data_IF_556360726022
#
_entry.id   IF_556360726022
#
_cell.length_a   1.000
_cell.length_b   1.000
_cell.length_c   1.000
_cell.angle_alpha   90.00
_cell.angle_beta   90.00
_cell.angle_gamma   90.00
#
_symmetry.space_group_name_H-M   'P 1'
#
loop_
_entity.id
_entity.type
_entity.pdbx_description
1 polymer ?
#
# COMPACT_ATOMS: atom_id res chain seq x y z
N UNK A 1 26.35 -9.36 42.29
CA UNK A 1 25.53 -8.84 41.08
C UNK A 1 25.93 -8.70 40.02
N UNK A 2 27.49 -7.88 39.98
CA UNK A 2 27.93 -7.41 38.68
C UNK A 2 28.50 -8.14 37.97
N UNK A 3 29.52 -9.34 38.34
CA UNK A 3 29.72 -10.66 38.06
C UNK A 3 28.79 -11.12 37.11
N UNK A 4 27.40 -11.51 37.25
CA UNK A 4 26.63 -12.19 36.79
C UNK A 4 25.51 -11.28 35.87
N UNK A 5 26.23 -10.05 35.80
CA UNK A 5 25.37 -9.09 35.03
C UNK A 5 23.92 -8.33 35.09
N UNK A 6 23.56 -8.82 36.47
CA UNK A 6 22.34 -8.49 36.89
C UNK A 6 22.09 -6.92 36.17
N UNK A 7 20.90 -7.14 35.69
CA UNK A 7 19.96 -5.86 35.47
C UNK A 7 18.42 -6.36 35.55
N UNK A 8 17.39 -5.14 35.63
CA UNK A 8 15.93 -5.23 35.63
C UNK A 8 15.81 -5.36 34.04
N UNK A 9 16.44 -4.64 33.06
CA UNK A 9 15.95 -4.78 31.80
C UNK A 9 17.27 -4.89 30.93
N UNK A 10 16.80 -4.72 29.29
CA UNK A 10 18.35 -5.52 28.48
C UNK A 10 19.11 -4.41 28.14
N UNK A 11 19.00 -3.11 28.47
CA UNK A 11 20.34 -2.03 28.12
C UNK A 11 20.23 -1.87 26.63
N UNK A 12 19.17 -2.25 25.72
CA UNK A 12 19.18 -1.54 24.13
C UNK A 12 17.77 -0.86 23.79
N UNK A 13 17.96 -0.43 22.47
CA UNK A 13 17.28 0.92 21.80
C UNK A 13 15.89 0.66 21.81
N UNK A 14 15.44 -0.32 22.51
CA UNK A 14 13.81 -0.93 23.15
C UNK A 14 13.71 -1.08 24.45
N UNK A 15 15.01 -1.20 24.95
CA UNK A 15 15.56 -1.50 26.68
C UNK A 15 14.18 -1.82 27.38
N UNK A 16 13.55 -3.40 26.76
CA UNK A 16 12.34 -4.43 27.62
C UNK A 16 12.87 -4.74 29.43
N UNK A 17 11.76 -4.90 30.01
CA UNK A 17 11.96 -5.18 31.06
C UNK A 17 12.07 -6.76 31.29
N UNK A 18 13.49 -7.13 31.70
CA UNK A 18 13.15 -8.37 32.25
C UNK A 18 12.78 -9.11 32.88
N UNK A 19 11.43 -10.12 32.51
CA UNK A 19 10.33 -10.48 33.23
C UNK A 19 11.09 -11.32 34.54
N UNK A 20 10.83 -11.17 35.64
CA UNK A 20 10.88 -11.10 37.16
C UNK A 20 12.48 -11.35 37.23
N UNK A 21 13.24 -10.82 37.36
CA UNK A 21 14.90 -10.26 37.37
C UNK A 21 14.86 -10.09 39.10
N UNK A 22 13.97 -9.58 39.33
CA UNK A 22 13.95 -9.20 40.86
C UNK A 22 13.86 -10.81 42.02
N UNK A 23 13.45 -11.76 41.62
CA UNK A 23 13.89 -12.94 41.57
C UNK A 23 15.09 -13.53 42.11
N UNK A 24 15.64 -13.14 41.32
CA UNK A 24 17.43 -13.69 41.05
C UNK A 24 18.18 -12.65 42.36
N UNK A 25 17.69 -11.30 42.35
CA UNK A 25 18.30 -10.50 43.48
C UNK A 25 18.08 -11.12 44.59
N UNK A 26 16.74 -11.34 44.85
CA UNK A 26 15.81 -11.89 46.43
C UNK A 26 16.85 -13.35 46.49
N UNK A 27 16.58 -14.19 45.87
CA UNK A 27 17.33 -15.64 45.36
C UNK A 27 19.17 -15.47 46.11
N UNK A 28 19.84 -14.65 45.69
CA UNK A 28 20.92 -14.02 46.27
C UNK A 28 20.96 -13.22 47.34
N UNK A 29 19.80 -12.47 48.12
CA UNK A 29 19.71 -12.03 49.33
C UNK A 29 19.39 -13.29 50.34
N UNK A 30 18.37 -14.24 50.27
CA UNK A 30 18.16 -15.03 50.51
C UNK A 30 18.99 -16.26 50.75
N UNK A 31 19.95 -16.52 50.06
CA UNK A 31 21.31 -17.49 50.11
C UNK A 31 22.34 -17.12 50.92
N UNK A 32 22.75 -15.57 50.64
CA UNK A 32 23.55 -15.08 51.63
C UNK A 32 23.44 -14.88 53.31
N UNK A 33 21.89 -14.86 53.55
CA UNK A 33 21.35 -14.47 54.62
C UNK A 33 21.07 -16.06 55.39
N UNK A 34 20.82 -17.10 54.58
CA UNK A 34 20.95 -18.52 55.03
C UNK A 34 22.19 -19.19 54.97
N UNK A 35 23.04 -18.62 54.48
CA UNK A 35 24.54 -19.49 54.82
C UNK A 35 24.61 -20.46 53.80
N UNK A 36 23.89 -20.51 52.86
CA UNK A 36 24.54 -21.27 51.80
C UNK A 36 25.85 -22.00 51.78
N UNK A 37 25.93 -23.13 51.68
CA UNK A 37 27.20 -23.93 51.27
C UNK A 37 27.58 -23.79 49.87
N UNK A 38 28.78 -22.89 49.38
CA UNK A 38 29.46 -22.30 47.88
C UNK A 38 29.41 -23.57 47.11
N UNK A 39 29.65 -24.69 47.36
CA UNK A 39 29.51 -25.56 46.39
C UNK A 39 27.91 -25.72 46.34
N UNK A 40 26.89 -26.20 46.95
CA UNK A 40 25.61 -25.76 46.94
C UNK A 40 25.24 -24.65 45.74
N UNK A 41 25.68 -23.38 46.05
CA UNK A 41 25.28 -21.75 45.51
C UNK A 41 25.69 -22.15 44.44
N UNK A 42 27.16 -22.69 44.01
CA UNK A 42 27.54 -22.62 42.67
C UNK A 42 26.85 -23.46 41.63
N UNK A 43 26.65 -25.25 42.11
CA UNK A 43 25.74 -25.65 41.23
C UNK A 43 24.42 -24.99 40.94
N UNK A 44 23.59 -24.13 42.29
CA UNK A 44 22.16 -23.48 42.08
C UNK A 44 22.76 -22.74 40.60
N UNK A 45 23.60 -21.82 40.26
CA UNK A 45 23.83 -20.25 39.49
C UNK A 45 24.07 -21.27 38.15
N UNK A 46 24.44 -22.43 38.13
CA UNK A 46 24.87 -23.09 36.66
C UNK A 46 23.59 -24.15 36.16
N UNK A 47 23.05 -24.86 37.06
CA UNK A 47 22.11 -26.07 36.73
C UNK A 47 21.11 -26.34 38.11
N UNK A 48 20.94 -25.08 38.79
CA UNK A 48 19.72 -25.16 39.63
C UNK A 48 18.21 -25.57 38.96
N UNK A 49 17.84 -25.76 38.24
CA UNK A 49 17.13 -25.88 37.92
C UNK A 49 16.62 -27.84 37.29
N UNK A 50 17.69 -27.96 37.22
CA UNK A 50 18.33 -29.59 36.83
C UNK A 50 18.25 -30.85 38.58
N UNK A 51 18.85 -29.81 39.18
CA UNK A 51 18.76 -30.26 40.77
C UNK A 51 17.80 -31.49 40.79
N UNK A 52 17.73 -32.75 40.92
CA UNK A 52 17.27 -33.69 41.93
C UNK A 52 16.63 -33.63 42.63
N UNK A 53 17.44 -32.85 43.57
CA UNK A 53 16.91 -32.56 44.93
C UNK A 53 17.12 -30.89 45.17
N UNK A 54 16.33 -29.98 44.75
CA UNK A 54 16.55 -28.54 44.86
C UNK A 54 15.94 -28.15 46.43
N UNK A 55 16.32 -26.99 46.71
CA UNK A 55 16.45 -25.90 47.84
C UNK A 55 15.19 -25.55 47.82
N UNK A 56 14.29 -25.78 49.00
CA UNK A 56 12.97 -25.07 48.92
C UNK A 56 13.04 -24.70 50.14
N UNK A 57 12.04 -23.05 49.65
CA UNK A 57 11.84 -22.32 50.90
C UNK A 57 10.24 -22.75 50.75
N UNK A 58 10.32 -22.89 52.53
CA UNK A 58 8.59 -23.38 52.76
C UNK A 58 8.09 -22.55 53.61
N UNK A 59 8.46 -21.37 53.54
CA UNK A 59 7.34 -19.77 53.92
C UNK A 59 7.61 -19.63 52.65
N UNK A 60 8.01 -18.88 51.14
CA UNK A 60 7.37 -18.44 50.16
C UNK A 60 7.11 -19.82 49.21
N UNK A 61 7.43 -20.86 49.75
CA UNK A 61 6.80 -22.29 48.91
C UNK A 61 7.88 -21.57 47.21
N UNK A 62 8.69 -21.66 47.29
CA UNK A 62 9.47 -21.95 45.96
C UNK A 62 10.28 -22.39 46.17
N UNK A 63 10.46 -23.13 44.71
CA UNK A 63 12.42 -23.88 44.43
C UNK A 63 13.51 -22.56 43.98
N UNK A 64 14.09 -22.57 45.00
CA UNK A 64 15.15 -21.82 45.30
C UNK A 64 16.53 -22.28 44.27
N UNK A 65 16.80 -23.78 44.30
CA UNK A 65 17.70 -23.99 43.23
C UNK A 65 17.42 -23.66 41.87
N UNK A 66 16.27 -23.70 41.84
CA UNK A 66 15.84 -23.15 40.55
C UNK A 66 15.91 -21.50 39.69
N UNK A 67 15.94 -21.27 40.63
CA UNK A 67 16.27 -19.07 40.76
C UNK A 67 17.04 -19.15 40.19
N UNK A 68 18.26 -19.56 40.46
CA UNK A 68 20.27 -19.91 40.48
C UNK A 68 20.28 -19.44 38.78
N UNK A 69 19.67 -20.39 37.93
CA UNK A 69 20.18 -20.39 36.74
C UNK A 69 19.35 -19.07 35.86
N UNK A 70 18.74 -17.74 36.80
CA UNK A 70 17.96 -16.61 36.34
C UNK A 70 18.87 -15.78 35.40
N UNK A 71 20.46 -15.47 36.08
CA UNK A 71 21.05 -14.76 35.91
C UNK A 71 21.61 -15.24 33.99
N UNK A 72 21.25 -16.55 33.94
CA UNK A 72 21.72 -16.60 32.10
C UNK A 72 20.33 -15.92 31.25
N UNK A 73 19.52 -15.13 31.81
CA UNK A 73 18.73 -13.97 31.09
C UNK A 73 18.92 -12.55 31.35
N UNK A 74 19.99 -12.30 31.85
CA UNK A 74 20.21 -10.98 31.92
C UNK A 74 21.59 -10.90 31.18
N UNK A 75 21.64 -10.85 29.76
CA UNK A 75 22.17 -10.61 29.14
C UNK A 75 21.39 -9.61 27.88
N UNK A 76 22.29 -8.72 27.45
CA UNK A 76 21.40 -8.30 26.26
C UNK A 76 20.99 -8.94 24.86
N UNK A 77 19.54 -8.40 24.80
CA UNK A 77 18.76 -8.68 23.51
C UNK A 77 18.23 -10.25 24.65
N UNK A 78 18.76 -10.92 25.84
CA UNK A 78 18.16 -12.00 26.46
C UNK A 78 18.60 -13.00 26.30
N UNK A 79 19.17 -13.51 24.85
CA UNK A 79 20.38 -14.90 24.45
C UNK A 79 21.31 -14.32 23.93
N UNK A 80 22.23 -14.36 24.01
CA UNK A 80 23.47 -14.67 23.47
C UNK A 80 24.59 -15.93 23.95
N UNK A 81 24.65 -16.23 23.87
CA UNK A 81 25.33 -17.46 24.01
C UNK A 81 27.06 -17.53 24.31
N UNK A 82 27.81 -16.10 23.13
CA UNK A 82 29.03 -15.26 23.61
C UNK A 82 29.25 -14.78 25.18
N UNK A 83 28.37 -14.27 25.46
CA UNK A 83 28.03 -13.39 26.69
C UNK A 83 27.92 -14.17 27.80
N UNK A 84 27.16 -15.60 27.64
CA UNK A 84 26.79 -16.47 28.96
C UNK A 84 28.28 -17.15 29.01
N UNK A 85 29.03 -17.61 28.14
CA UNK A 85 30.42 -18.39 28.33
C UNK A 85 31.31 -16.90 29.00
N UNK A 86 31.17 -16.19 28.83
CA UNK A 86 32.16 -14.70 29.49
C UNK A 86 31.65 -14.90 30.90
N UNK A 87 30.52 -14.35 31.15
CA UNK A 87 30.13 -14.79 32.34
C UNK A 87 30.08 -16.04 33.04
N UNK A 88 29.79 -16.61 32.77
CA UNK A 88 29.89 -18.53 33.61
C UNK A 88 31.95 -18.54 33.50
N UNK A 89 32.67 -18.38 32.46
CA UNK A 89 33.89 -18.40 33.25
C UNK A 89 34.64 -17.62 33.89
N UNK A 90 34.09 -16.35 33.75
CA UNK A 90 34.69 -15.28 34.84
C UNK A 90 34.17 -15.57 36.02
N UNK A 91 33.10 -15.77 36.40
CA UNK A 91 32.22 -15.61 37.46
C UNK A 91 32.76 -17.30 38.06
N UNK A 92 32.74 -18.31 37.37
CA UNK A 92 32.38 -19.59 38.46
C UNK A 92 33.42 -20.09 38.12
N UNK A 93 34.40 -20.03 37.11
CA UNK A 93 35.46 -21.00 36.73
C UNK A 93 36.96 -20.05 37.19
N UNK A 94 36.65 -18.64 37.26
CA UNK A 94 38.08 -17.58 37.49
C UNK A 94 39.19 -17.08 36.19
N UNK A 95 38.53 -17.50 34.93
CA UNK A 95 38.73 -17.88 33.76
C UNK A 95 38.25 -16.71 32.99
N UNK A 96 39.52 -16.61 32.06
CA UNK A 96 39.35 -15.23 31.08
C UNK A 96 38.82 -16.04 29.28
N UNK A 97 37.90 -16.63 29.08
CA UNK A 97 38.09 -17.44 27.82
C UNK A 97 37.97 -16.59 26.52
N UNK A 98 37.23 -15.47 26.87
CA UNK A 98 37.22 -14.45 25.90
C UNK A 98 37.75 -13.89 24.73
N UNK A 99 39.19 -14.64 25.22
CA UNK A 99 40.17 -14.28 23.29
C UNK A 99 40.31 -15.57 22.67
N UNK A 100 39.56 -16.47 23.17
CA UNK A 100 39.99 -17.55 22.57
C UNK A 100 38.57 -18.06 21.71
N UNK A 101 37.85 -16.77 21.42
CA UNK A 101 36.52 -16.52 20.55
C UNK A 101 37.23 -16.81 19.17
N UNK A 102 38.32 -16.39 18.87
CA UNK A 102 38.70 -15.74 17.15
C UNK A 102 40.04 -16.42 16.60
N UNK A 103 40.80 -17.20 18.18
CA UNK A 103 42.17 -18.11 18.05
C UNK A 103 42.18 -18.60 19.34
N UNK A 104 43.60 -19.53 19.34
CA UNK A 104 43.64 -20.12 20.37
C UNK A 104 44.08 -18.79 21.57
N UNK A 105 43.64 -19.58 22.76
CA UNK A 105 44.04 -18.28 24.02
C UNK A 105 45.21 -18.21 24.53
N UNK A 106 45.78 -16.70 24.49
CA UNK A 106 47.54 -16.69 24.59
C UNK A 106 47.92 -16.78 25.09
N UNK A 107 47.77 -17.12 26.87
CA UNK A 107 48.51 -17.69 28.06
C UNK A 107 47.93 -18.66 28.34
N UNK A 108 46.74 -19.17 28.39
CA UNK A 108 46.58 -20.40 28.75
C UNK A 108 45.82 -21.29 27.65
N UNK A 109 45.92 -22.92 27.75
CA UNK A 109 45.72 -24.35 27.33
C UNK A 109 44.24 -24.15 26.83
N UNK A 110 43.99 -23.18 26.40
CA UNK A 110 41.98 -23.27 26.06
C UNK A 110 42.20 -22.92 23.98
N UNK A 111 41.98 -24.23 23.46
CA UNK A 111 42.06 -23.83 22.30
C UNK A 111 40.99 -22.79 21.36
N UNK A 112 40.81 -22.56 20.20
CA UNK A 112 39.51 -22.23 19.64
C UNK A 112 38.45 -22.87 19.86
N UNK A 113 38.94 -24.46 19.60
CA UNK A 113 38.22 -25.49 19.54
C UNK A 113 37.45 -25.82 20.70
N UNK A 114 37.67 -25.45 21.74
CA UNK A 114 37.11 -25.39 23.30
C UNK A 114 36.02 -24.74 23.22
N UNK A 115 36.77 -23.58 22.95
CA UNK A 115 35.77 -22.20 23.27
C UNK A 115 34.58 -22.56 22.20
N UNK A 116 34.48 -23.18 21.19
CA UNK A 116 33.67 -23.38 20.12
C UNK A 116 32.57 -24.37 20.42
N UNK A 117 33.24 -25.80 21.24
CA UNK A 117 32.39 -26.31 21.75
C UNK A 117 31.55 -25.74 22.90
N UNK A 118 32.46 -25.46 24.06
CA UNK A 118 31.75 -24.56 24.96
C UNK A 118 30.50 -23.74 24.32
N UNK A 119 30.58 -23.20 23.44
CA UNK A 119 29.73 -22.61 22.72
C UNK A 119 28.28 -23.31 22.03
N UNK A 120 28.88 -24.41 21.44
CA UNK A 120 27.92 -25.28 21.16
C UNK A 120 27.12 -25.75 21.99
N UNK A 121 27.35 -25.81 23.42
CA UNK A 121 26.61 -26.06 24.65
C UNK A 121 25.76 -25.11 24.64
N UNK A 122 25.93 -24.27 25.17
CA UNK A 122 25.03 -22.88 25.45
C UNK A 122 23.98 -22.62 23.79
N UNK A 123 24.93 -22.46 23.00
CA UNK A 123 23.69 -22.05 21.36
C UNK A 123 23.18 -23.16 21.38
N UNK A 124 22.83 -24.75 21.69
CA UNK A 124 22.00 -25.67 22.04
C UNK A 124 20.77 -25.56 23.24
N UNK A 125 20.98 -24.72 23.84
CA UNK A 125 20.03 -24.51 24.98
C UNK A 125 18.51 -23.60 24.33
N UNK A 126 17.51 -23.67 25.24
CA UNK A 126 16.27 -22.78 24.96
C UNK A 126 15.78 -21.81 26.06
N UNK A 127 16.58 -20.54 25.95
CA UNK A 127 15.89 -19.59 27.01
C UNK A 127 14.44 -20.22 27.32
N UNK A 128 13.99 -20.69 28.79
CA UNK A 128 12.56 -20.70 29.37
C UNK A 128 12.40 -19.91 30.17
N UNK A 129 11.01 -19.80 30.32
CA UNK A 129 10.66 -19.51 31.66
C UNK A 129 9.86 -20.62 32.38
N UNK A 130 10.17 -20.60 33.36
CA UNK A 130 10.09 -21.92 34.23
C UNK A 130 9.30 -21.40 35.28
N UNK A 131 7.75 -22.20 36.05
CA UNK A 131 7.33 -22.29 37.28
C UNK A 131 8.31 -22.60 38.55
N UNK A 132 8.66 -21.36 38.88
CA UNK A 132 9.84 -21.39 40.56
C UNK A 132 8.65 -21.74 41.82
N UNK A 133 7.31 -22.20 41.83
CA UNK A 133 6.65 -22.57 43.16
C UNK A 133 7.17 -24.01 43.41
N UNK A 134 7.01 -24.03 44.84
CA UNK A 134 7.20 -25.78 45.06
C UNK A 134 6.69 -27.23 44.87
N UNK A 135 7.43 -27.71 44.59
CA UNK A 135 6.26 -28.87 44.12
C UNK A 135 4.82 -29.06 44.54
N UNK A 136 4.72 -29.34 45.86
CA UNK A 136 3.52 -29.28 46.77
C UNK A 136 3.03 -28.07 46.39
N UNK A 137 3.17 -27.31 45.91
CA UNK A 137 2.24 -25.95 45.25
C UNK A 137 1.96 -26.09 43.84
N UNK A 138 2.67 -26.82 43.16
CA UNK A 138 2.52 -27.23 42.18
C UNK A 138 1.44 -28.37 41.98
N UNK A 139 1.53 -29.25 42.40
CA UNK A 139 0.60 -30.51 42.72
C UNK A 139 -0.64 -30.31 43.44
N UNK A 140 -0.97 -29.37 44.27
CA UNK A 140 -1.83 -29.01 44.84
C UNK A 140 -3.73 -29.03 43.80
N UNK A 141 -3.35 -28.91 42.74
CA UNK A 141 -4.92 -28.79 42.27
C UNK A 141 -4.39 -29.89 41.06
N UNK A 142 -3.57 -30.56 40.60
CA UNK A 142 -3.21 -31.60 39.63
C UNK A 142 -3.73 -32.39 39.16
N UNK A 143 -4.93 -33.20 40.63
CA UNK A 143 -5.74 -33.93 39.92
C UNK A 143 -6.44 -33.52 39.64
N UNK A 144 -7.68 -32.37 39.85
CA UNK A 144 -8.52 -31.94 39.64
C UNK A 144 -8.27 -30.88 37.90
N UNK A 145 -7.32 -30.58 37.73
CA UNK A 145 -6.80 -29.86 36.30
C UNK A 145 -7.09 -31.23 35.31
N UNK A 146 -6.19 -32.47 35.64
CA UNK A 146 -6.45 -33.59 34.98
C UNK A 146 -7.86 -33.96 34.00
N UNK A 147 -9.02 -34.33 35.52
CA UNK A 147 -10.24 -34.35 35.12
C UNK A 147 -10.52 -33.07 34.18
N UNK A 148 -10.74 -32.15 34.91
CA UNK A 148 -11.18 -31.44 34.21
C UNK A 148 -10.78 -31.07 32.56
N UNK A 149 -9.43 -31.20 32.31
CA UNK A 149 -9.16 -31.24 31.15
C UNK A 149 -9.16 -32.25 30.16
N UNK A 150 -9.84 -33.21 30.41
CA UNK A 150 -10.66 -35.02 30.07
C UNK A 150 -11.86 -34.05 29.96
N UNK A 151 -12.66 -33.91 30.78
CA UNK A 151 -13.86 -33.14 30.63
C UNK A 151 -14.27 -32.37 29.71
N UNK A 152 -13.62 -31.27 29.70
CA UNK A 152 -13.30 -29.81 28.67
C UNK A 152 -13.03 -30.77 27.19
N UNK A 153 -11.93 -31.47 26.84
CA UNK A 153 -11.79 -32.60 25.94
C UNK A 153 -12.86 -32.89 25.06
N UNK A 154 -13.84 -33.93 25.95
CA UNK A 154 -14.83 -34.45 25.51
C UNK A 154 -16.19 -33.51 25.14
N UNK A 155 -16.29 -32.69 25.76
CA UNK A 155 -17.41 -31.36 25.49
C UNK A 155 -17.30 -30.97 24.22
N UNK A 156 -15.70 -30.26 23.93
CA UNK A 156 -15.30 -29.69 23.03
C UNK A 156 -15.23 -30.75 21.82
N UNK A 157 -15.02 -31.89 21.76
CA UNK A 157 -15.78 -33.04 20.96
C UNK A 157 -16.52 -33.34 20.63
N UNK A 158 -17.92 -33.08 21.42
CA UNK A 158 -19.17 -33.18 21.43
C UNK A 158 -19.29 -31.91 20.53
N UNK A 159 -19.03 -30.81 20.90
CA UNK A 159 -19.15 -28.99 20.01
C UNK A 159 -18.88 -29.58 18.69
N UNK A 160 -17.61 -30.20 18.43
CA UNK A 160 -16.72 -29.71 17.24
C UNK A 160 -17.60 -30.80 16.12
N UNK A 161 -18.16 -32.43 16.78
CA UNK A 161 -18.44 -33.22 15.67
C UNK A 161 -19.64 -32.61 15.52
N UNK A 162 -20.74 -32.22 16.13
CA UNK A 162 -22.08 -31.61 15.93
C UNK A 162 -22.08 -30.20 14.71
N UNK A 163 -20.59 -29.23 15.25
CA UNK A 163 -20.31 -28.51 14.20
C UNK A 163 -20.04 -28.57 13.15
N UNK A 164 -19.47 -29.79 13.00
CA UNK A 164 -18.74 -30.72 11.52
C UNK A 164 -20.18 -31.26 10.43
N UNK A 165 -21.18 -31.75 11.10
CA UNK A 165 -22.83 -31.98 10.93
C UNK A 165 -22.82 -30.77 10.25
N UNK A 166 -22.99 -29.51 10.66
CA UNK A 166 -23.47 -28.45 9.96
C UNK A 166 -22.43 -27.88 9.28
N UNK A 167 -21.13 -28.66 9.06
CA UNK A 167 -19.99 -27.77 7.47
C UNK A 167 -21.09 -27.72 6.78
N UNK A 168 -21.65 -28.71 5.77
CA UNK A 168 -21.99 -28.83 4.36
C UNK A 168 -22.79 -27.80 4.14
N UNK A 169 -24.03 -27.87 5.06
CA UNK A 169 -24.76 -26.90 5.09
C UNK A 169 -24.56 -25.28 5.05
N UNK A 170 -23.30 -24.85 6.10
CA UNK A 170 -23.03 -23.64 6.26
C UNK A 170 -22.00 -23.26 5.19
N UNK A 171 -20.81 -24.05 4.77
CA UNK A 171 -20.56 -24.04 2.95
C UNK A 171 -21.45 -23.31 2.15
N UNK A 172 -22.85 -24.29 1.71
CA UNK A 172 -23.95 -24.09 0.99
C UNK A 172 -24.38 -22.83 1.34
N UNK A 173 -24.48 -21.96 2.26
CA UNK A 173 -24.89 -20.83 2.64
C UNK A 173 -24.12 -19.60 2.31
N UNK A 174 -22.66 -20.32 2.91
CA UNK A 174 -21.48 -18.97 2.48
C UNK A 174 -21.34 -18.96 1.12
N UNK A 175 -21.50 -19.97 -0.03
CA UNK A 175 -21.75 -19.81 -1.38
C UNK A 175 -22.42 -19.28 -1.91
N UNK A 176 -23.97 -19.33 -1.62
CA UNK A 176 -25.28 -18.75 -1.67
C UNK A 176 -24.94 -17.31 -1.61
N UNK A 177 -24.91 -17.02 -0.35
CA UNK A 177 -24.00 -15.43 0.07
C UNK A 177 -23.12 -14.82 -0.54
N UNK A 178 -22.03 -15.53 -0.84
CA UNK A 178 -21.26 -15.17 -1.89
C UNK A 178 -21.41 -14.24 -3.37
N UNK A 179 -22.43 -15.15 -3.77
CA UNK A 179 -23.03 -15.24 -5.25
C UNK A 179 -23.97 -14.01 -5.46
N UNK A 180 -25.06 -13.81 -4.34
CA UNK A 180 -25.87 -12.68 -3.99
C UNK A 180 -25.18 -11.68 -3.50
N UNK A 181 -23.69 -11.38 -2.66
CA UNK A 181 -23.22 -10.08 -2.27
C UNK A 181 -22.59 -10.14 -3.88
N UNK A 182 -22.00 -10.23 -4.54
CA UNK A 182 -20.99 -10.63 -6.21
C UNK A 182 -22.01 -9.59 -6.75
N UNK A 183 -23.83 -10.42 -6.92
CA UNK A 183 -24.51 -9.72 -7.44
C UNK A 183 -25.14 -8.20 -7.32
N UNK A 184 -25.46 -8.36 -5.77
CA UNK A 184 -25.77 -6.46 -5.18
C UNK A 184 -24.54 -5.75 -4.99
N UNK A 185 -23.49 -6.25 -5.21
CA UNK A 185 -21.97 -4.91 -5.38
C UNK A 185 -21.83 -4.59 -6.71
N UNK A 186 -22.54 -5.28 -7.39
CA UNK A 186 -22.34 -5.09 -9.19
C UNK A 186 -23.18 -4.24 -9.32
N UNK A 187 -24.54 -4.01 -8.77
CA UNK A 187 -25.83 -3.23 -8.65
C UNK A 187 -25.80 -2.15 -8.19
N UNK A 188 -25.01 -2.20 -6.89
CA UNK A 188 -24.47 -1.05 -5.87
C UNK A 188 -23.75 0.04 -6.76
N UNK A 189 -22.63 -1.14 -7.32
CA UNK A 189 -21.79 0.04 -8.04
C UNK A 189 -22.52 1.17 -9.49
N UNK A 190 -23.38 0.10 -9.96
CA UNK A 190 -23.89 0.72 -11.21
C UNK A 190 -25.06 2.03 -10.59
N UNK A 191 -25.52 1.55 -10.20
CA UNK A 191 -26.40 3.19 -8.95
C UNK A 191 -25.57 3.78 -8.93
N UNK A 192 -24.73 4.15 -7.92
CA UNK A 192 -23.49 5.06 -7.49
C UNK A 192 -23.06 5.35 -8.50
N UNK A 193 -22.45 5.01 -9.35
CA UNK A 193 -21.98 4.81 -10.89
C UNK A 193 -23.02 6.55 -11.39
N UNK A 194 -24.23 5.97 -11.50
CA UNK A 194 -25.37 6.81 -11.87
C UNK A 194 -25.66 7.80 -11.18
N UNK A 195 -25.47 8.23 -9.68
CA UNK A 195 -25.32 9.20 -8.99
C UNK A 195 -24.63 10.26 -9.18
N UNK A 196 -23.54 9.72 -9.29
CA UNK A 196 -22.23 10.17 -9.35
C UNK A 196 -22.20 11.09 -10.87
N UNK A 197 -21.83 10.72 -11.61
CA UNK A 197 -21.81 11.38 -13.03
C UNK A 197 -23.40 12.29 -13.28
N UNK A 198 -24.75 12.24 -12.30
CA UNK A 198 -25.50 12.97 -12.42
C UNK A 198 -25.14 14.50 -11.74
N UNK A 199 -24.91 13.69 -10.40
CA UNK A 199 -24.57 14.98 -9.49
C UNK A 199 -23.33 15.71 -9.74
N UNK A 200 -22.17 15.28 -10.72
CA UNK A 200 -21.47 15.98 -11.38
C UNK A 200 -22.07 16.92 -12.48
N UNK A 201 -22.50 16.67 -13.29
CA UNK A 201 -23.84 17.26 -14.22
C UNK A 201 -24.43 17.97 -14.11
N UNK A 202 -24.48 18.52 -12.84
CA UNK A 202 -25.39 19.09 -11.96
C UNK A 202 -24.64 20.53 -11.30
N UNK A 203 -23.37 20.29 -10.68
CA UNK A 203 -22.60 20.78 -10.22
C UNK A 203 -21.95 21.90 -11.46
N UNK A 204 -21.29 21.17 -12.69
CA UNK A 204 -21.20 21.61 -13.45
C UNK A 204 -21.90 22.57 -14.28
N UNK A 205 -23.23 22.22 -14.31
CA UNK A 205 -24.26 22.93 -14.58
C UNK A 205 -24.76 24.02 -13.66
N UNK A 206 -24.34 24.33 -12.64
CA UNK A 206 -24.67 25.54 -11.69
C UNK A 206 -23.30 26.21 -11.42
N UNK A 207 -22.14 26.04 -11.41
CA UNK A 207 -20.97 26.53 -11.97
C UNK A 207 -20.74 26.91 -12.83
N UNK A 208 -21.71 28.34 -12.97
CA UNK A 208 -21.69 29.16 -14.35
C UNK A 208 -20.23 29.79 -14.96
N UNK A 209 -18.95 29.46 -13.72
CA UNK A 209 -17.47 30.03 -13.80
C UNK A 209 -16.40 28.68 -14.01
N UNK A 210 -17.24 27.11 -14.40
CA UNK A 210 -16.63 26.27 -14.62
C UNK A 210 -16.08 25.91 -16.18
N UNK A 211 -16.82 26.99 -17.08
CA UNK A 211 -17.03 26.89 -18.98
C UNK A 211 -17.81 25.54 -18.52
N UNK A 212 -17.62 25.64 -20.57
CA UNK A 212 -18.98 24.03 -20.92
C UNK A 212 -18.30 23.19 -21.15
N UNK A 213 -19.84 22.31 -20.35
CA UNK A 213 -18.74 20.62 -20.17
C UNK A 213 -18.28 19.84 -21.39
N UNK A 214 -17.55 19.25 -20.74
CA UNK A 214 -16.57 18.11 -21.98
C UNK A 214 -17.83 16.92 -22.10
N UNK A 215 -17.06 16.97 -23.55
CA UNK A 215 -18.28 15.47 -24.44
C UNK A 215 -17.53 14.12 -23.30
N UNK A 216 -16.55 14.20 -22.92
CA UNK A 216 -16.17 12.78 -22.07
C UNK A 216 -14.79 13.40 -21.05
N UNK A 217 -15.01 12.56 -19.97
CA UNK A 217 -14.19 13.32 -18.64
C UNK A 217 -13.44 12.15 -18.24
N UNK A 218 -12.05 11.70 -17.65
CA UNK A 218 -11.50 11.11 -17.16
C UNK A 218 -10.88 11.41 -16.04
N UNK A 219 -11.12 11.37 -14.78
CA UNK A 219 -10.19 11.72 -13.45
C UNK A 219 -9.37 10.90 -12.66
N UNK A 220 -9.22 9.46 -13.59
CA UNK A 220 -8.62 8.85 -12.72
C UNK A 220 -8.44 8.41 -11.35
N UNK A 221 -9.69 8.92 -10.95
CA UNK A 221 -9.36 8.57 -9.21
C UNK A 221 -9.72 6.98 -8.74
N UNK A 222 -10.30 6.54 -9.21
CA UNK A 222 -10.18 4.98 -8.49
C UNK A 222 -10.18 4.01 -10.20
N UNK A 223 -10.46 4.25 -11.24
CA UNK A 223 -10.70 4.04 -12.75
C UNK A 223 -10.41 4.54 -13.96
N UNK A 224 -10.25 3.65 -15.30
CA UNK A 224 -10.02 4.56 -16.35
C UNK A 224 -11.54 4.67 -16.96
N UNK A 225 -12.96 4.96 -16.14
CA UNK A 225 -14.15 5.15 -16.53
C UNK A 225 -14.39 6.70 -16.99
N UNK A 226 -15.07 6.87 -18.01
CA UNK A 226 -15.48 8.23 -18.46
C UNK A 226 -16.92 8.36 -17.81
N UNK A 227 -16.75 9.51 -16.79
CA UNK A 227 -18.03 9.96 -16.05
C UNK A 227 -19.01 10.80 -17.08
N UNK A 228 -18.91 11.50 -18.27
CA UNK A 228 -19.69 11.72 -18.79
C UNK A 228 -20.13 11.49 -19.74
N UNK A 229 -19.35 10.66 -21.26
CA UNK A 229 -19.70 10.24 -22.53
C UNK A 229 -19.52 8.08 -22.93
N UNK A 230 -19.51 7.92 -21.30
CA UNK A 230 -19.02 6.34 -21.56
C UNK A 230 -17.79 5.83 -22.58
N UNK A 231 -17.23 6.63 -22.95
CA UNK A 231 -16.38 6.10 -23.41
C UNK A 231 -15.05 5.47 -22.53
N UNK A 232 -15.14 4.87 -21.78
CA UNK A 232 -13.71 4.53 -20.85
C UNK A 232 -12.98 4.14 -21.34
N UNK A 233 -11.81 4.36 -20.64
CA UNK A 233 -10.29 4.20 -20.88
C UNK A 233 -9.83 2.65 -20.21
N UNK A 234 -9.34 1.62 -21.31
CA UNK A 234 -8.56 0.39 -20.39
C UNK A 234 -7.00 0.87 -20.47
N UNK A 235 -6.67 0.53 -19.16
CA UNK A 235 -5.16 0.63 -18.82
C UNK A 235 -4.24 -0.63 -19.72
N UNK A 236 -2.91 -0.24 -20.13
CA UNK A 236 -2.41 -1.32 -20.39
C UNK A 236 -0.83 -1.31 -20.23
N UNK A 237 0.05 -2.17 -20.08
CA UNK A 237 1.30 -2.37 -20.69
C UNK A 237 2.05 -1.84 -19.42
N UNK A 238 1.53 -1.85 -17.99
CA UNK A 238 1.75 -1.29 -17.17
C UNK A 238 1.40 0.21 -16.56
N UNK A 239 0.06 0.49 -17.29
CA UNK A 239 0.21 1.54 -16.53
C UNK A 239 -0.93 0.88 -15.56
N UNK A 240 -0.89 2.07 -14.08
CA UNK A 240 -1.89 1.67 -13.00
C UNK A 240 -2.49 2.96 -12.73
N UNK A 241 -3.45 3.34 -11.85
CA UNK A 241 -3.89 3.92 -11.40
C UNK A 241 -3.19 3.60 -9.73
N UNK A 242 -2.76 4.95 -9.46
CA UNK A 242 -2.09 5.19 -7.84
C UNK A 242 -2.12 6.19 -7.34
N UNK A 243 -3.08 6.99 -6.16
CA UNK A 243 -3.34 7.99 -5.55
C UNK A 243 -4.06 8.99 -6.65
N UNK A 244 -4.90 7.92 -6.96
CA UNK A 244 -5.85 8.97 -8.20
C UNK A 244 -5.19 9.73 -9.21
N UNK A 245 -4.15 9.05 -10.10
CA UNK A 245 -3.09 9.17 -10.79
C UNK A 245 -2.81 8.15 -11.79
N UNK A 246 -3.23 8.39 -12.69
CA UNK A 246 -3.29 7.51 -14.02
C UNK A 246 -1.17 7.77 -14.45
N UNK A 247 -0.70 6.48 -13.96
CA UNK A 247 1.06 6.24 -13.83
C UNK A 247 1.84 6.11 -14.94
N UNK A 248 2.21 6.59 -15.53
CA UNK A 248 2.77 6.58 -17.14
C UNK A 248 4.60 6.43 -16.90
N UNK A 249 5.40 5.07 -17.33
CA UNK A 249 6.40 5.19 -17.63
C UNK A 249 7.59 5.71 -18.15
N UNK A 250 6.75 6.12 -19.35
CA UNK A 250 7.62 6.66 -20.56
C UNK A 250 8.05 5.45 -21.28
N UNK A 251 7.66 4.07 -21.00
CA UNK A 251 8.24 2.97 -21.96
C UNK A 251 7.13 2.42 -22.63
N UNK A 252 6.30 1.83 -21.71
CA UNK A 252 4.91 0.92 -22.73
C UNK A 252 3.96 1.00 -22.42
N UNK A 253 3.46 2.07 -20.96
CA UNK A 253 2.35 2.57 -20.52
C UNK A 253 1.32 3.48 -20.56
N UNK A 254 0.41 3.23 -21.00
CA UNK A 254 -0.24 4.08 -21.28
C UNK A 254 -2.03 3.55 -21.32
N UNK A 255 -3.21 4.10 -21.23
CA UNK A 255 -4.45 4.04 -21.91
C UNK A 255 -5.13 4.23 -22.92
N UNK A 256 -5.54 3.26 -23.37
CA UNK A 256 -6.48 4.03 -24.77
C UNK A 256 -7.96 3.42 -24.51
N UNK A 257 -8.89 3.97 -24.94
CA UNK A 257 -10.56 3.91 -25.54
C UNK A 257 -11.07 2.87 -26.61
N UNK A 258 -11.98 2.71 -26.06
CA UNK A 258 -13.01 2.33 -27.62
C UNK A 258 -12.88 2.83 -28.71
N UNK A 259 -13.82 2.79 -29.47
CA UNK A 259 -14.21 4.05 -31.01
C UNK A 259 -15.04 4.69 -30.25
N UNK A 260 -14.61 6.27 -30.91
CA UNK A 260 -15.32 7.37 -30.19
C UNK A 260 -16.89 7.65 -30.71
N UNK A 261 -17.77 8.00 -29.59
CA UNK A 261 -19.33 7.68 -30.53
C UNK A 261 -19.25 9.25 -31.11
N UNK A 262 -18.98 10.22 -31.64
CA UNK A 262 -18.76 11.31 -32.24
C UNK A 262 -18.02 11.56 -33.22
N UNK A 263 -17.81 12.55 -34.25
CA UNK A 263 -17.14 12.72 -35.74
C UNK A 263 -16.59 14.23 -34.54
N UNK A 264 -14.83 13.91 -34.46
CA UNK A 264 -14.22 15.43 -34.11
C UNK A 264 -14.01 16.28 -35.00
N UNK A 265 -13.84 17.15 -35.78
CA UNK A 265 -13.12 17.80 -36.61
C UNK A 265 -12.95 19.23 -35.47
N UNK A 266 -13.48 20.20 -35.49
CA UNK A 266 -13.20 20.94 -34.23
C UNK A 266 -13.46 20.27 -32.92
N UNK A 267 -12.23 20.54 -32.04
CA UNK A 267 -12.28 20.16 -30.90
C UNK A 267 -11.28 20.54 -29.78
N UNK A 268 -11.55 20.51 -28.49
CA UNK A 268 -9.97 20.97 -27.48
C UNK A 268 -9.62 19.75 -26.74
N UNK A 269 -8.67 19.16 -26.64
CA UNK A 269 -7.84 17.98 -25.67
C UNK A 269 -7.59 18.76 -24.41
N UNK A 270 -7.63 18.23 -23.45
CA UNK A 270 -7.48 18.76 -22.34
C UNK A 270 -6.75 18.02 -21.26
N UNK A 271 -5.92 18.46 -20.37
CA UNK A 271 -5.27 17.53 -19.42
C UNK A 271 -4.78 18.46 -18.30
N UNK A 272 -4.86 17.59 -17.62
CA UNK A 272 -4.06 17.93 -15.96
C UNK A 272 -2.51 16.88 -16.18
N UNK A 273 -1.83 17.29 -16.07
CA UNK A 273 -0.63 16.51 -16.37
C UNK A 273 0.83 16.97 -15.27
N UNK A 274 1.58 15.86 -14.52
CA UNK A 274 2.74 16.14 -13.86
C UNK A 274 3.50 15.15 -14.46
N UNK A 275 4.73 15.44 -14.87
CA UNK A 275 5.96 15.31 -15.50
C UNK A 275 6.74 14.51 -14.15
N UNK A 276 7.39 13.62 -14.28
CA UNK A 276 8.45 12.90 -13.22
C UNK A 276 9.54 13.41 -13.89
N UNK A 277 9.79 13.72 -15.36
CA UNK A 277 11.07 14.59 -15.68
C UNK A 277 10.98 15.34 -16.43
N UNK A 278 11.44 16.05 -16.79
CA UNK A 278 11.81 17.48 -18.25
C UNK A 278 12.54 16.80 -19.07
N UNK A 279 13.60 15.71 -18.80
CA UNK A 279 14.51 15.32 -19.60
C UNK A 279 13.85 13.88 -20.25
N UNK A 280 13.04 14.03 -21.48
CA UNK A 280 12.44 13.53 -22.12
C UNK A 280 11.67 13.65 -23.38
N UNK A 281 11.49 12.49 -24.18
CA UNK A 281 11.01 13.26 -25.60
C UNK A 281 9.86 12.63 -26.14
N UNK A 282 8.87 13.54 -26.92
CA UNK A 282 7.74 12.92 -27.66
C UNK A 282 6.72 11.80 -26.91
N UNK A 283 6.62 12.43 -25.48
CA UNK A 283 5.26 11.70 -25.22
C UNK A 283 4.20 12.12 -25.29
N UNK A 284 3.30 11.70 -25.51
CA UNK A 284 1.68 12.22 -25.86
C UNK A 284 1.19 12.15 -24.54
N UNK A 285 0.22 13.07 -24.22
CA UNK A 285 -0.27 13.43 -23.11
C UNK A 285 -1.50 12.89 -23.49
N UNK A 286 -2.64 13.16 -24.19
CA UNK A 286 -3.58 13.11 -24.58
C UNK A 286 -3.81 12.85 -26.11
N UNK A 287 -4.09 12.33 -26.41
CA UNK A 287 -4.66 11.37 -28.13
C UNK A 287 -5.66 11.91 -28.77
N UNK A 288 -5.40 11.64 -30.23
CA UNK A 288 -6.89 11.22 -30.84
C UNK A 288 -6.15 10.60 -32.07
N UNK A 289 -6.86 9.32 -31.84
CA UNK A 289 -6.03 8.91 -33.11
C UNK A 289 -7.02 7.76 -34.20
N UNK A 290 -6.86 8.06 -35.51
CA UNK A 290 -7.50 6.75 -36.24
C UNK A 290 -7.32 5.09 -35.74
N UNK A 291 -8.26 4.63 -35.97
CA UNK A 291 -8.50 2.83 -35.31
C UNK A 291 -6.87 2.68 -36.31
N UNK A 292 -5.92 1.83 -35.83
CA UNK A 292 -4.78 1.05 -36.89
C UNK A 292 -3.73 2.02 -36.53
N UNK A 293 -3.88 3.44 -36.50
CA UNK A 293 -2.94 4.03 -36.24
C UNK A 293 -2.88 5.10 -37.84
N UNK A 294 -1.83 5.68 -37.69
CA UNK A 294 -1.50 6.21 -38.65
C UNK A 294 -1.54 8.40 -39.31
N UNK A 295 -3.09 8.28 -38.91
CA UNK A 295 -3.71 9.79 -38.32
C UNK A 295 -3.74 9.68 -36.57
N UNK A 296 -3.25 11.20 -36.52
CA UNK A 296 -3.41 11.78 -35.62
C UNK A 296 -3.62 12.99 -35.14
N UNK A 297 -3.92 13.27 -33.94
CA UNK A 297 -3.97 14.84 -33.08
C UNK A 297 -3.40 14.56 -31.56
N UNK A 298 -2.26 15.49 -31.09
CA UNK A 298 -2.15 14.93 -30.05
C UNK A 298 -1.39 15.94 -29.24
N UNK A 299 -1.20 16.05 -27.54
CA UNK A 299 -0.65 16.94 -27.06
C UNK A 299 0.63 16.07 -26.39
N UNK A 300 1.89 17.07 -26.95
CA UNK A 300 2.95 16.17 -26.71
C UNK A 300 4.12 17.08 -26.44
N UNK A 301 4.99 16.58 -25.33
CA UNK A 301 5.57 17.01 -24.82
C UNK A 301 7.09 16.43 -25.55
N UNK A 302 8.12 17.40 -25.71
CA UNK A 302 9.11 17.53 -26.29
C UNK A 302 9.51 17.25 -27.44
N UNK A 303 8.64 17.11 -28.52
CA UNK A 303 9.01 16.45 -29.87
C UNK A 303 10.08 17.00 -30.54
N UNK A 304 9.59 18.53 -31.27
CA UNK A 304 10.82 19.12 -31.65
C UNK A 304 11.15 20.05 -30.95
N UNK A 305 11.04 20.87 -29.80
CA UNK A 305 11.24 21.32 -29.15
C UNK A 305 11.56 21.07 -27.90
N UNK A 306 12.94 21.10 -26.97
CA UNK A 306 13.30 20.66 -25.82
C UNK A 306 12.39 21.60 -24.80
N UNK A 307 12.23 20.60 -23.46
CA UNK A 307 11.18 21.22 -22.70
C UNK A 307 10.22 22.01 -23.18
N UNK A 308 9.40 21.87 -24.23
CA UNK A 308 8.18 22.32 -24.80
C UNK A 308 7.20 21.67 -24.74
N UNK A 309 5.68 22.08 -24.82
CA UNK A 309 4.49 21.37 -25.21
C UNK A 309 4.17 22.20 -26.92
N UNK A 310 3.84 21.00 -27.80
CA UNK A 310 3.48 21.29 -28.90
C UNK A 310 2.43 20.24 -29.24
N UNK A 311 1.51 20.58 -30.33
CA UNK A 311 0.49 20.08 -31.11
C UNK A 311 1.43 18.77 -31.95
N UNK A 312 1.37 17.88 -31.98
CA UNK A 312 1.59 16.26 -32.35
C UNK A 312 0.72 16.06 -33.62
N UNK A 313 1.72 15.70 -34.96
CA UNK A 313 0.36 15.11 -36.05
C UNK A 313 1.43 14.44 -36.81
N UNK A 314 0.44 13.37 -37.43
CA UNK A 314 0.89 12.38 -38.10
C UNK A 314 2.16 13.12 -39.40
N UNK A 315 3.38 12.53 -39.32
CA UNK A 315 4.74 13.06 -40.36
C UNK A 315 4.41 14.71 -39.89
N UNK A 316 4.08 15.19 -38.88
CA UNK A 316 4.31 16.38 -38.69
C UNK A 316 3.66 17.16 -39.58
N UNK A 317 3.00 17.00 -40.01
CA UNK A 317 1.95 17.87 -41.36
C UNK A 317 1.04 18.62 -40.34
N UNK A 318 0.50 18.99 -39.42
CA UNK A 318 -0.23 20.45 -38.64
C UNK A 318 0.52 20.83 -37.77
N UNK A 319 2.22 20.15 -37.22
CA UNK A 319 3.01 20.60 -36.18
C UNK A 319 3.72 21.45 -36.75
N UNK A 320 3.61 22.63 -36.07
CA UNK A 320 4.52 24.05 -35.80
C UNK A 320 4.97 24.47 -34.42
N UNK A 321 6.73 24.85 -34.45
CA UNK A 321 7.11 25.15 -33.28
C UNK A 321 6.07 26.25 -32.84
N UNK A 322 5.90 26.43 -31.71
CA UNK A 322 5.04 27.50 -31.35
C UNK A 322 6.42 28.25 -30.05
N UNK A 323 6.39 29.56 -29.60
CA UNK A 323 7.29 30.35 -28.99
C UNK A 323 6.80 30.58 -27.74
N UNK A 324 5.73 29.17 -27.05
CA UNK A 324 5.53 29.32 -25.61
C UNK A 324 7.10 29.28 -24.86
N UNK A 325 7.11 29.50 -23.73
CA UNK A 325 8.32 29.15 -22.58
C UNK A 325 8.52 27.87 -22.36
N UNK A 326 9.70 27.70 -21.81
CA UNK A 326 9.88 26.10 -21.52
C UNK A 326 9.03 25.73 -20.53
N UNK A 327 9.10 24.47 -19.91
CA UNK A 327 8.69 23.95 -18.66
C UNK A 327 9.81 23.94 -17.91
N UNK A 328 8.69 23.76 -16.64
CA UNK A 328 9.68 24.71 -15.38
C UNK A 328 9.41 23.33 -14.29
N UNK A 329 7.96 23.04 -14.28
CA UNK A 329 6.99 22.39 -13.46
C UNK A 329 8.50 21.25 -12.82
N UNK A 330 8.52 21.56 -11.64
CA UNK A 330 8.89 20.29 -10.43
C UNK A 330 8.22 18.99 -11.01
N UNK A 331 9.03 17.63 -10.81
CA UNK A 331 8.57 16.53 -10.85
C UNK A 331 7.31 16.12 -9.53
N UNK A 332 6.17 16.06 -10.65
CA UNK A 332 4.76 15.64 -9.37
C UNK A 332 3.89 16.82 -9.51
N UNK A 333 4.60 18.29 -9.75
CA UNK A 333 3.98 19.71 -9.95
C UNK A 333 2.58 19.68 -11.38
N UNK A 334 1.35 19.88 -10.55
CA UNK A 334 0.56 20.01 -12.13
C UNK A 334 0.93 21.03 -12.97
N UNK A 335 0.34 20.65 -14.12
CA UNK A 335 0.25 21.53 -15.59
C UNK A 335 -0.81 21.37 -16.17
N UNK A 336 -1.38 22.17 -16.18
CA UNK A 336 -2.82 22.32 -16.77
C UNK A 336 -2.72 22.35 -18.63
N UNK A 337 -2.94 22.00 -19.47
CA UNK A 337 -2.82 21.94 -20.72
C UNK A 337 -4.12 21.68 -21.55
N UNK A 338 -3.90 22.62 -22.49
CA UNK A 338 -5.01 22.44 -23.83
C UNK A 338 -4.41 22.63 -24.79
N UNK A 339 -4.74 22.06 -25.77
CA UNK A 339 -4.99 22.13 -27.73
C UNK A 339 -6.32 22.62 -28.30
N UNK A 340 -6.35 24.13 -28.46
CA UNK A 340 -7.90 24.04 -29.20
C UNK A 340 -7.62 23.74 -30.67
N UNK A 341 -8.22 22.89 -31.81
CA UNK A 341 -8.48 22.86 -32.91
C UNK A 341 -9.54 23.73 -33.49
N UNK A 342 -9.52 24.89 -33.92
CA UNK A 342 -10.73 26.05 -34.15
C UNK A 342 -11.34 25.10 -35.61
N UNK A 343 -12.57 25.89 -35.77
CA UNK A 343 -13.10 25.14 -36.79
C UNK A 343 -12.85 25.84 -38.63
N UNK A 344 -12.04 26.82 -38.18
CA UNK A 344 -10.98 27.40 -39.52
C UNK A 344 -10.12 26.77 -39.80
N UNK A 345 -9.33 25.55 -39.06
CA UNK A 345 -8.49 25.12 -38.76
C UNK A 345 -6.91 25.66 -37.67
N UNK A 346 -7.26 26.73 -37.62
CA UNK A 346 -6.08 27.56 -36.40
C UNK A 346 -5.90 26.44 -35.48
N UNK A 347 -4.40 25.80 -34.93
CA UNK A 347 -4.47 25.12 -33.35
C UNK A 347 -3.77 26.40 -32.97
N UNK A 348 -4.39 25.99 -31.53
CA UNK A 348 -4.37 26.56 -30.39
C UNK A 348 -3.66 26.07 -28.96
N UNK A 349 -2.66 26.32 -28.39
CA UNK A 349 -2.21 25.98 -27.39
C UNK A 349 -2.65 26.45 -25.63
N UNK A 350 -2.52 26.26 -24.76
CA UNK A 350 -2.79 26.95 -23.26
C UNK A 350 -1.98 26.15 -22.47
N UNK A 351 -1.64 26.68 -21.38
CA UNK A 351 -1.02 26.79 -20.52
C UNK A 351 -1.32 27.07 -19.07
N UNK A 352 -2.01 26.73 -18.33
CA UNK A 352 -2.23 26.85 -17.18
C UNK A 352 -3.28 27.77 -16.96
N UNK A 353 -4.36 27.74 -17.89
CA UNK A 353 -5.63 28.63 -18.53
C UNK A 353 -5.23 29.64 -19.06
N UNK A 354 -4.19 29.99 -19.36
CA UNK A 354 -3.17 31.00 -20.64
C UNK A 354 -2.73 30.41 -21.82
N UNK A 355 -2.86 31.68 -22.96
CA UNK A 355 -2.33 30.84 -24.37
C UNK A 355 -0.62 30.75 -24.21
N UNK A 356 -0.30 29.88 -24.65
CA UNK A 356 0.94 29.15 -24.71
C UNK A 356 1.86 29.28 -26.01
N UNK A 357 2.18 30.03 -26.12
CA UNK A 357 2.63 31.26 -27.81
C UNK A 357 1.46 31.44 -28.49
N UNK A 358 1.95 31.57 -29.90
CA UNK A 358 0.72 31.89 -30.48
C UNK A 358 0.20 30.86 -31.55
N UNK A 359 -1.09 30.70 -31.18
CA UNK A 359 -1.76 29.59 -32.68
C UNK A 359 -1.44 30.36 -33.75
N UNK A 360 -1.62 29.21 -34.54
CA UNK A 360 -0.90 28.98 -35.97
C UNK A 360 -1.97 28.54 -36.55
N UNK A 361 -1.88 29.12 -38.49
CA UNK A 361 -3.30 28.14 -39.31
C UNK A 361 -2.48 27.48 -39.60
N UNK A 362 -3.18 26.74 -40.70
CA UNK A 362 -2.70 25.50 -41.56
C UNK A 362 -1.69 25.89 -42.41
N UNK A 363 -0.88 25.47 -42.25
CA UNK A 363 0.97 25.64 -42.94
C UNK A 363 0.24 25.38 -44.76
N UNK A 364 -0.83 24.39 -45.32
CA UNK A 364 -1.08 24.56 -46.56
C UNK A 364 -2.28 23.77 -46.51
N UNK A 365 -2.86 22.83 -47.81
CA UNK A 365 -4.32 22.13 -47.29
C UNK A 365 -4.07 20.70 -47.17
N UNK A 366 -3.09 20.39 -47.14
CA UNK A 366 -2.11 19.10 -46.28
C UNK A 366 -2.64 19.12 -45.02
N UNK A 367 -2.08 20.28 -44.35
CA UNK A 367 -2.38 21.03 -42.93
C UNK A 367 -3.87 21.15 -42.44
N UNK A 368 -4.63 20.79 -43.24
CA UNK A 368 -5.75 21.20 -42.98
C UNK A 368 -6.48 20.55 -42.15
N UNK A 369 -7.43 20.56 -41.06
CA UNK A 369 -8.09 19.69 -39.95
C UNK A 369 -8.30 18.19 -40.78
N UNK A 370 -8.24 17.31 -39.72
CA UNK A 370 -9.01 16.18 -40.11
C UNK A 370 -9.73 15.85 -39.00
N UNK A 371 -10.58 15.20 -39.98
CA UNK A 371 -12.11 15.12 -39.27
C UNK A 371 -11.87 13.62 -38.85
N UNK A 372 -12.21 13.15 -37.41
CA UNK A 372 -11.76 11.92 -37.22
C UNK A 372 -12.95 11.29 -36.87
N UNK A 373 -13.49 10.36 -37.45
CA UNK A 373 -14.94 9.65 -37.55
C UNK A 373 -15.43 8.91 -36.27
N UNK A 374 -16.66 9.19 -36.13
CA UNK A 374 -17.07 8.17 -35.24
C UNK A 374 -17.03 6.83 -35.46
N UNK A 375 -16.68 6.03 -34.24
CA UNK A 375 -16.71 4.53 -34.52
C UNK A 375 -15.02 4.12 -35.49
N UNK A 376 -14.52 4.81 -35.79
CA UNK A 376 -13.33 4.98 -36.49
C UNK A 376 -12.02 5.77 -35.83
N UNK A 377 -12.26 6.07 -35.03
CA UNK A 377 -11.28 6.97 -33.70
C UNK A 377 -11.35 6.62 -32.50
N UNK A 378 -9.89 6.74 -31.41
CA UNK A 378 -9.67 6.57 -30.31
C UNK A 378 -9.24 7.16 -29.41
N UNK A 379 -9.02 7.42 -28.48
CA UNK A 379 -8.49 8.06 -27.51
C UNK A 379 -7.23 7.59 -26.81
N UNK A 380 -6.16 7.84 -26.88
CA UNK A 380 -4.68 7.39 -26.03
C UNK A 380 -4.25 8.28 -25.05
N UNK A 381 -3.94 8.16 -23.93
CA UNK A 381 -3.43 8.66 -22.55
C UNK A 381 -1.92 8.20 -22.47
N UNK A 382 -1.13 9.29 -22.64
CA UNK A 382 0.38 8.81 -22.31
C UNK A 382 1.02 8.50 -24.04
N UNK A 383 0.51 8.06 -24.70
CA UNK A 383 1.23 7.54 -25.87
C UNK A 383 0.70 8.72 -26.89
N UNK A 384 1.68 8.62 -27.72
CA UNK A 384 1.59 9.82 -28.77
C UNK A 384 0.66 9.21 -30.21
N UNK A 385 1.08 7.92 -30.51
CA UNK A 385 0.06 7.48 -31.45
C UNK A 385 0.54 5.93 -31.21
N UNK A 386 -0.22 5.10 -31.97
CA UNK A 386 -0.28 3.76 -32.61
C UNK A 386 1.04 3.74 -33.48
N UNK A 387 2.31 2.90 -33.41
CA UNK A 387 3.65 2.96 -34.50
C UNK A 387 4.84 3.74 -34.21
N UNK A 388 4.35 5.04 -33.23
CA UNK A 388 5.24 5.81 -33.21
C UNK A 388 6.71 5.33 -32.14
N UNK A 389 7.99 5.28 -32.42
CA UNK A 389 9.29 5.40 -31.40
C UNK A 389 8.93 6.66 -31.19
N UNK A 390 9.62 6.07 -29.37
CA UNK A 390 9.54 7.26 -28.19
C UNK A 390 8.64 7.79 -28.06
N UNK A 391 7.13 7.15 -27.93
CA UNK A 391 6.03 8.17 -27.85
C UNK A 391 5.38 8.05 -26.63
N UNK A 392 6.09 7.46 -26.13
CA UNK A 392 5.23 7.12 -24.56
C UNK A 392 5.90 8.21 -23.28
N UNK A 393 4.82 8.54 -22.77
CA UNK A 393 4.80 9.85 -22.00
C UNK A 393 5.30 9.17 -20.18
N UNK A 394 6.60 9.85 -19.59
CA UNK A 394 7.09 9.57 -18.80
C UNK A 394 6.66 10.54 -17.60
N UNK A 395 5.21 10.13 -16.32
CA UNK A 395 4.75 11.21 -15.72
C UNK A 395 3.16 10.79 -15.10
N UNK A 396 2.16 11.32 -14.93
CA UNK A 396 1.04 11.00 -14.41
C UNK A 396 0.05 12.12 -14.96
N UNK A 397 -1.23 11.61 -15.34
CA UNK A 397 -2.40 12.23 -15.28
C UNK A 397 -2.93 12.06 -14.38
N UNK A 398 -3.24 13.27 -13.89
CA UNK A 398 -4.74 13.77 -12.91
C UNK A 398 -6.26 13.80 -13.34
N UNK A 399 -6.03 14.21 -14.59
CA UNK A 399 -7.35 14.28 -15.67
C UNK A 399 -7.21 14.62 -16.90
N UNK A 400 -8.57 13.93 -17.61
CA UNK A 400 -7.91 14.46 -18.67
C UNK A 400 -9.28 14.85 -19.59
N UNK A 401 -9.73 15.72 -20.24
CA UNK A 401 -10.92 16.11 -20.93
C UNK A 401 -11.19 15.74 -22.41
N UNK A 402 -12.28 15.83 -22.88
CA UNK A 402 -12.53 15.83 -24.31
C UNK A 402 -13.71 16.34 -24.92
N UNK A 403 -13.63 18.05 -25.62
CA UNK A 403 -14.59 18.88 -25.94
C UNK A 403 -14.98 18.43 -27.61
N UNK A 404 -16.13 18.06 -27.89
CA UNK A 404 -16.36 17.69 -29.71
C UNK A 404 -16.46 18.74 -29.93
N UNK A 405 -15.49 20.07 -29.81
CA UNK A 405 -16.19 21.31 -29.60
C UNK A 405 -14.65 22.30 -29.72
N UNK A 406 -14.48 23.31 -30.27
CA UNK A 406 -12.94 24.28 -30.26
C UNK A 406 -13.64 24.87 -28.60
N UNK A 407 -13.16 25.10 -27.45
CA UNK A 407 -13.02 26.32 -26.36
C UNK A 407 -12.77 27.65 -26.94
N UNK A 408 -13.22 28.53 -26.62
CA UNK A 408 -12.72 29.81 -26.54
C UNK A 408 -11.71 30.46 -25.68
N UNK A 409 -10.62 30.81 -25.76
CA UNK A 409 -9.64 31.44 -24.05
C UNK A 409 -10.07 31.61 -22.85
N UNK A 410 -11.38 32.39 -22.78
CA UNK A 410 -12.10 32.59 -21.73
C UNK A 410 -12.08 31.41 -21.21
N UNK A 411 -12.91 30.35 -21.55
CA UNK A 411 -13.59 28.83 -21.77
C UNK A 411 -12.21 28.09 -21.31
N UNK A 412 -11.35 28.25 -21.44
CA UNK A 412 -9.90 27.63 -21.03
C UNK A 412 -9.66 28.09 -19.94
N UNK A 413 -9.35 29.53 -20.16
CA UNK A 413 -9.41 30.17 -18.22
C UNK A 413 -10.22 29.06 -16.92
N UNK A 414 -11.28 29.11 -17.48
CA UNK A 414 -12.63 29.18 -16.67
C UNK A 414 -12.49 27.49 -16.19
N UNK A 415 -12.49 26.47 -17.28
CA UNK A 415 -11.86 24.90 -17.16
C UNK A 415 -10.78 25.10 -16.32
N UNK A 416 -9.52 25.73 -16.47
CA UNK A 416 -8.39 25.85 -15.54
C UNK A 416 -9.03 26.01 -14.03
N UNK A 417 -9.00 27.34 -14.02
CA UNK A 417 -9.91 27.66 -12.59
C UNK A 417 -11.28 26.29 -11.94
N UNK A 418 -11.94 25.98 -12.31
CA UNK A 418 -12.73 25.25 -12.40
C UNK A 418 -11.77 24.12 -11.10
N UNK A 419 -10.82 23.35 -11.62
CA UNK A 419 -9.32 22.43 -11.53
C UNK A 419 -9.66 21.17 -11.59
N UNK A 420 -9.48 20.57 -10.97
CA UNK A 420 -9.31 18.91 -11.06
C UNK A 420 -10.34 18.45 -9.99
N UNK A 421 -11.39 17.19 -10.36
CA UNK A 421 -11.91 16.59 -9.01
C UNK A 421 -11.45 15.69 -8.42
N UNK A 422 -11.27 15.94 -7.13
CA UNK A 422 -10.85 14.41 -6.06
C UNK A 422 -11.68 14.81 -5.11
N UNK A 423 -11.93 13.21 -4.19
CA UNK A 423 -12.94 12.89 -3.50
C UNK A 423 -13.73 12.85 -3.64
N UNK A 424 -14.46 12.63 -2.43
CA UNK A 424 -16.08 12.26 -2.05
C UNK A 424 -17.17 13.28 -2.46
N UNK A 425 -17.75 13.15 -3.91
CA UNK A 425 -18.65 14.56 -4.20
C UNK A 425 -19.94 14.43 -2.89
N UNK A 426 -20.42 15.52 -2.44
CA UNK A 426 -21.43 16.19 -1.36
C UNK A 426 -22.43 16.07 -2.46
N UNK A 427 -23.90 15.58 -2.83
CA UNK A 427 -24.68 15.61 -3.85
C UNK A 427 -25.37 17.23 -3.91
N UNK A 428 -25.78 17.54 -5.09
CA UNK A 428 -26.16 18.76 -5.00
C UNK A 428 -27.61 18.60 -4.82
N UNK A 429 -28.01 19.27 -3.56
CA UNK A 429 -29.28 19.53 -3.30
C UNK A 429 -30.46 20.21 -4.03
N UNK A 430 -30.63 19.07 -5.00
CA UNK A 430 -32.20 19.85 -6.17
C UNK A 430 -32.66 18.36 -6.09
N UNK A 431 -34.42 18.70 -5.66
CA UNK A 431 -35.03 17.48 -6.18
C UNK A 431 -35.40 17.19 -7.24
N UNK A 432 -34.96 15.52 -7.55
CA UNK A 432 -35.20 14.78 -8.72
C UNK A 432 -35.49 13.36 -8.13
N UNK A 433 -37.23 13.56 -9.03
CA UNK A 433 -37.68 12.55 -8.53
C UNK A 433 -37.26 11.37 -8.64
N UNK A 434 -36.49 11.26 -9.84
CA UNK A 434 -35.56 9.86 -10.57
C UNK A 434 -34.17 9.74 -9.77
N UNK A 435 -33.41 10.48 -9.58
CA UNK A 435 -32.08 10.49 -8.06
C UNK A 435 -32.89 10.07 -7.01
N UNK A 436 -33.72 10.48 -6.33
CA UNK A 436 -34.30 10.38 -5.42
C UNK A 436 -34.59 8.68 -5.46
N UNK A 437 -35.48 8.12 -5.90
CA UNK A 437 -35.71 6.86 -6.56
C UNK A 437 -34.28 5.88 -6.62
N UNK A 438 -33.24 6.24 -7.43
CA UNK A 438 -31.60 5.86 -7.32
C UNK A 438 -31.18 5.47 -6.07
N UNK A 439 -31.37 6.45 -5.37
CA UNK A 439 -30.59 6.80 -4.08
C UNK A 439 -31.34 5.94 -3.28
N UNK A 440 -32.94 5.82 -2.79
CA UNK A 440 -33.73 4.54 -2.70
C UNK A 440 -33.34 3.51 -3.11
N UNK A 441 -32.95 3.09 -4.27
CA UNK A 441 -32.67 1.44 -4.73
C UNK A 441 -30.70 1.64 -3.79
N UNK A 442 -30.22 2.34 -4.49
CA UNK A 442 -29.07 2.13 -3.29
C UNK A 442 -29.19 1.91 -2.41
N UNK A 443 -29.57 2.38 -1.17
CA UNK A 443 -29.86 2.43 0.09
C UNK A 443 -30.21 1.22 0.04
N UNK A 444 -31.05 0.54 -0.30
CA UNK A 444 -31.82 -1.11 -0.03
C UNK A 444 -30.54 -1.90 -0.38
N UNK A 445 -30.00 -1.68 -1.44
CA UNK A 445 -28.71 -2.66 -1.61
C UNK A 445 -28.26 -2.65 -0.55
N UNK A 446 -27.27 -1.46 0.10
CA UNK A 446 -26.47 -1.61 1.23
C UNK A 446 -27.04 -1.88 1.94
N UNK A 447 -28.28 -2.39 2.74
CA UNK A 447 -29.07 -2.52 3.73
C UNK A 447 -28.96 -4.37 3.31
N UNK A 448 -29.00 -4.83 2.34
CA UNK A 448 -28.84 -6.05 1.80
C UNK A 448 -27.92 -6.38 1.97
N UNK A 449 -26.74 -5.95 1.37
CA UNK A 449 -25.80 -6.61 1.47
C UNK A 449 -24.70 -6.63 3.07
N UNK A 450 -25.06 -5.45 4.38
CA UNK A 450 -24.76 -5.48 5.41
C UNK A 450 -25.65 -7.09 6.20
N UNK A 451 -26.79 -6.74 5.78
CA UNK A 451 -27.19 -7.93 6.09
C UNK A 451 -26.81 -9.24 6.10
N UNK A 452 -26.24 -9.38 5.16
CA UNK A 452 -25.50 -11.16 4.44
C UNK A 452 -24.22 -10.75 5.26
N UNK A 453 -23.59 -9.68 5.62
CA UNK A 453 -22.36 -10.07 6.16
C UNK A 453 -22.73 -10.42 7.62
N UNK A 454 -23.62 -9.89 8.37
CA UNK A 454 -23.97 -10.02 9.53
C UNK A 454 -24.47 -12.05 9.51
N UNK A 455 -24.76 -12.53 8.50
CA UNK A 455 -25.14 -13.56 8.64
C UNK A 455 -23.92 -14.48 8.33
N UNK A 456 -22.68 -14.23 7.91
CA UNK A 456 -21.48 -14.54 7.47
C UNK A 456 -21.21 -15.11 8.74
N UNK A 457 -20.98 -14.55 9.85
CA UNK A 457 -20.47 -14.46 11.60
C UNK A 457 -20.77 -16.19 11.83
N UNK A 458 -21.88 -16.59 11.44
CA UNK A 458 -22.41 -17.37 12.34
C UNK A 458 -22.25 -18.78 11.49
N UNK A 459 -20.61 -19.28 11.77
CA UNK A 459 -20.55 -20.57 11.21
C UNK A 459 -20.74 -21.71 12.40
#
# INVERSE_FOLDING_TARGET
MDLVRYADTHGSEGDPAIPQAWRYRDYLIRAFNTDVPYDQFIREQIAGDLLKSPRINTEEKLNESALGTGHFRMIEHGFQPVNQIDVVSKTFLGLTVSCARCHDHKFDAISQADFTAFYGIFASTRPGQVTVDSPDKLNENRERLIELKQAIRKELASQWRQQAEDIPQAIKRLRANAVERVQLQTELNKLDAALTADDFRRRLKADKGAGPAPSHWWTFEQDGRDLVGKLDAKLNSGAVIKNGRLILDGDKAFAETGPTPENLTAKTLEAWVALSTLDQRGGGVITVESIGGGIFDSLVFAERQKAKWMAGSNNSVRTQNVDGPTETAKAGELTHLAIVYQPDGRIELYRNGKPYGTGYAPANEKAALHTFAQDKTRLLFGRRHTGGGNAFLRGELEEARLYGFALTSAQVADSFRAGTLRGDLSPVATKDDKLDDIRAQAAELRAKLAAIKSSDGKL
#
